data_IF_529400116557
#
_entry.id   IF_529400116557
#
_cell.length_a   1.000
_cell.length_b   1.000
_cell.length_c   1.000
_cell.angle_alpha   90.00
_cell.angle_beta   90.00
_cell.angle_gamma   90.00
#
_symmetry.space_group_name_H-M   'P 1'
#
loop_
_entity.id
_entity.type
_entity.pdbx_description
1 polymer ?
#
# COMPACT_ATOMS: atom_id res chain seq x y z
N UNK A 1 11.86 -20.32 -8.45
CA UNK A 1 12.64 -18.82 -7.92
C UNK A 1 12.34 -17.74 -7.19
N UNK A 2 12.85 -17.67 -6.13
CA UNK A 2 12.16 -16.58 -4.95
C UNK A 2 11.56 -15.28 -5.76
N UNK A 3 11.13 -14.47 -5.60
CA UNK A 3 10.44 -13.50 -6.05
C UNK A 3 11.71 -11.91 -5.37
N UNK A 4 12.22 -10.96 -5.99
CA UNK A 4 12.65 -10.02 -4.99
C UNK A 4 11.80 -9.28 -4.34
N UNK A 5 12.38 -9.05 -3.45
CA UNK A 5 11.75 -7.92 -2.89
C UNK A 5 11.09 -7.03 -3.32
N UNK A 6 11.59 -5.96 -4.81
CA UNK A 6 10.77 -4.97 -5.48
C UNK A 6 10.01 -6.08 -5.90
N UNK A 7 9.89 -7.60 -6.71
CA UNK A 7 9.34 -7.96 -7.43
C UNK A 7 7.50 -8.14 -6.59
N UNK A 8 8.46 -8.90 -5.37
CA UNK A 8 6.98 -8.80 -4.49
C UNK A 8 5.97 -7.47 -4.17
N UNK A 9 6.68 -6.34 -3.82
CA UNK A 9 5.75 -5.38 -3.94
C UNK A 9 5.12 -4.94 -5.13
N UNK A 10 5.69 -4.89 -6.40
CA UNK A 10 4.88 -5.11 -7.51
C UNK A 10 3.20 -5.84 -6.94
N UNK A 11 3.68 -7.26 -7.29
CA UNK A 11 2.84 -8.41 -7.00
C UNK A 11 1.64 -7.63 -5.90
N UNK A 12 2.30 -7.15 -5.27
CA UNK A 12 1.05 -6.18 -3.68
C UNK A 12 0.20 -5.42 -4.39
N UNK A 13 1.11 -4.50 -5.32
CA UNK A 13 0.49 -3.31 -5.78
C UNK A 13 -0.48 -3.70 -6.92
N UNK A 14 -0.39 -4.70 -7.44
CA UNK A 14 -1.07 -5.46 -8.24
C UNK A 14 -2.33 -5.97 -7.61
N UNK A 15 -2.45 -6.71 -6.81
CA UNK A 15 -3.18 -7.22 -5.60
C UNK A 15 -4.13 -5.84 -5.59
N UNK A 16 -3.28 -4.71 -5.01
CA UNK A 16 -4.37 -3.69 -4.54
C UNK A 16 -5.48 -2.96 -5.40
N UNK A 17 -4.62 -3.22 -7.27
CA UNK A 17 -5.28 -2.64 -7.88
C UNK A 17 -6.84 -3.47 -8.11
N UNK A 18 -6.79 -4.61 -8.16
CA UNK A 18 -7.72 -5.68 -8.24
C UNK A 18 -8.78 -5.59 -6.93
N UNK A 19 -8.29 -5.20 -6.18
CA UNK A 19 -9.09 -4.93 -4.70
C UNK A 19 -9.01 -6.27 -4.26
N UNK A 20 -7.78 -6.90 -4.18
CA UNK A 20 -7.54 -8.64 -3.50
C UNK A 20 -6.53 -8.43 -2.77
N UNK A 21 -7.29 -8.80 -1.64
CA UNK A 21 -6.78 -8.69 -0.09
C UNK A 21 -6.29 -9.74 0.22
N UNK A 22 -6.60 -10.65 -0.06
CA UNK A 22 -5.67 -12.19 0.46
C UNK A 22 -4.51 -12.16 -0.96
N UNK A 23 -4.69 -11.36 -1.73
CA UNK A 23 -3.22 -11.73 -2.89
C UNK A 23 -1.64 -10.82 -2.39
N UNK A 24 -2.31 -9.93 -1.32
CA UNK A 24 -1.84 -9.06 -0.44
C UNK A 24 -1.35 -9.38 0.34
N UNK A 25 -1.92 -10.10 1.37
CA UNK A 25 -1.98 -10.75 2.76
C UNK A 25 -0.99 -11.86 2.66
N UNK A 26 -0.74 -12.55 1.50
CA UNK A 26 -0.17 -13.79 1.64
C UNK A 26 0.94 -13.85 1.46
N UNK A 27 1.55 -12.31 1.21
CA UNK A 27 3.05 -11.90 1.06
C UNK A 27 3.24 -11.58 2.81
N UNK A 28 2.70 -11.30 3.82
CA UNK A 28 2.61 -10.89 4.85
C UNK A 28 2.90 -11.79 5.93
N UNK A 29 3.44 -11.38 7.32
CA UNK A 29 3.87 -11.88 8.33
C UNK A 29 2.27 -12.05 9.34
N UNK A 30 1.84 -12.66 10.18
CA UNK A 30 1.26 -12.86 10.70
C UNK A 30 0.91 -11.87 11.81
N UNK A 31 1.69 -11.23 12.38
CA UNK A 31 2.09 -9.98 13.08
C UNK A 31 2.20 -8.49 11.97
N UNK A 32 1.83 -8.65 10.81
CA UNK A 32 2.11 -7.34 9.87
C UNK A 32 1.55 -6.28 10.64
N UNK A 33 1.47 -5.12 10.71
CA UNK A 33 1.80 -4.00 10.79
C UNK A 33 1.48 -3.00 9.84
N UNK A 34 -0.14 -2.35 9.95
CA UNK A 34 0.12 -0.99 8.70
C UNK A 34 -0.45 -0.07 9.64
N UNK A 35 0.85 1.07 9.10
CA UNK A 35 0.28 2.36 9.69
C UNK A 35 -0.02 3.49 9.18
N UNK A 36 -1.11 3.72 8.34
CA UNK A 36 -1.42 5.32 8.17
C UNK A 36 -1.01 6.06 8.89
N UNK A 37 0.13 6.90 8.41
CA UNK A 37 0.98 7.77 9.23
C UNK A 37 0.04 8.89 9.65
N UNK A 38 0.16 9.47 10.73
CA UNK A 38 -1.02 10.42 11.02
C UNK A 38 -2.46 9.07 12.22
N UNK A 39 -2.21 8.18 11.59
CA UNK A 39 -3.40 6.82 12.25
C UNK A 39 -3.08 6.23 13.11
N UNK A 40 -3.56 5.36 14.16
CA UNK A 40 -3.27 4.28 14.73
C UNK A 40 -2.93 3.38 13.98
N UNK A 41 -1.94 2.43 14.09
CA UNK A 41 -1.56 1.08 13.54
C UNK A 41 -2.68 0.16 13.60
N UNK A 42 -2.69 -0.54 12.35
CA UNK A 42 -3.45 -2.06 12.38
C UNK A 42 -2.66 -2.95 12.49
N UNK A 43 -2.94 -3.69 13.27
CA UNK A 43 -1.72 -5.05 13.35
C UNK A 43 -2.74 -6.52 13.37
N UNK A 44 -1.89 -7.31 12.21
CA UNK A 44 -2.29 -8.85 12.02
C UNK A 44 -3.77 -8.70 10.97
N UNK A 45 -3.34 -9.58 10.23
CA UNK A 45 -4.37 -9.85 8.97
C UNK A 45 -5.36 -9.99 9.21
N UNK A 46 -6.41 -10.38 10.50
CA UNK A 46 -7.51 -10.10 10.30
C UNK A 46 -7.98 -8.66 10.62
N UNK A 47 -7.42 -7.99 11.47
CA UNK A 47 -7.63 -6.78 11.26
C UNK A 47 -7.45 -5.69 10.21
N UNK A 48 -6.63 -6.40 9.54
CA UNK A 48 -6.25 -6.25 8.32
C UNK A 48 -7.24 -5.75 7.07
N UNK A 49 -7.77 -7.45 7.09
CA UNK A 49 -8.97 -7.47 6.56
C UNK A 49 -9.98 -6.96 6.74
N UNK A 50 -10.47 -6.66 7.77
CA UNK A 50 -11.32 -6.01 8.43
C UNK A 50 -11.60 -4.51 8.09
N UNK A 51 -10.19 -3.86 8.62
CA UNK A 51 -10.17 -2.10 7.86
C UNK A 51 -10.35 -2.14 6.07
N UNK A 52 -9.53 -3.29 5.79
CA UNK A 52 -10.05 -2.87 4.34
C UNK A 52 -11.43 -3.11 3.51
N UNK A 53 -11.74 -4.16 4.29
CA UNK A 53 -13.26 -4.00 3.89
C UNK A 53 -14.28 -3.34 4.33
N UNK A 54 -13.71 -2.09 5.33
CA UNK A 54 -14.77 -0.79 5.35
C UNK A 54 -14.44 0.00 5.11
N UNK A 55 -13.05 0.26 4.10
CA UNK A 55 -12.50 1.50 3.25
C UNK A 55 -13.86 1.45 1.53
N UNK A 56 -13.01 2.41 1.12
CA UNK A 56 -13.97 2.35 -0.42
C UNK A 56 -13.96 1.40 -1.23
N UNK A 57 -14.92 1.27 -2.08
CA UNK A 57 -15.35 -0.26 -2.53
C UNK A 57 -14.40 0.10 -3.80
N UNK A 58 -13.59 0.76 -4.60
CA UNK A 58 -13.12 1.48 -5.42
C UNK A 58 -11.62 1.24 -5.22
N UNK A 59 -10.74 0.71 -5.55
CA UNK A 59 -9.38 0.81 -5.72
C UNK A 59 -8.98 2.16 -5.89
N UNK A 60 -7.61 3.56 -5.12
CA UNK A 60 -7.27 3.94 -5.72
C UNK A 60 -6.33 3.56 -7.19
N UNK A 61 -6.64 4.92 -8.14
CA UNK A 61 -6.08 4.51 -9.19
C UNK A 61 -4.71 5.20 -9.12
N UNK A 62 -3.54 4.28 -8.95
CA UNK A 62 -1.98 4.63 -9.79
C UNK A 62 -1.82 4.92 -10.61
N UNK A 63 -1.12 6.01 -10.67
CA UNK A 63 -0.57 7.16 -12.03
C UNK A 63 0.53 6.41 -12.50
N UNK A 64 1.54 6.37 -11.47
CA UNK A 64 3.09 5.92 -11.82
C UNK A 64 3.54 5.87 -10.15
N UNK A 65 4.61 5.18 -10.19
CA UNK A 65 5.37 4.94 -9.30
C UNK A 65 7.04 4.48 -9.36
N UNK A 66 7.66 5.08 -8.44
CA UNK A 66 8.95 4.40 -8.52
C UNK A 66 9.21 3.87 -7.43
N UNK A 67 9.88 2.52 -7.28
CA UNK A 67 10.06 1.63 -6.28
C UNK A 67 11.32 1.44 -6.02
N UNK A 68 12.09 1.84 -4.73
CA UNK A 68 13.79 1.46 -4.39
C UNK A 68 13.64 0.37 -3.41
N UNK A 69 14.83 -0.26 -3.37
CA UNK A 69 14.71 -1.16 -2.46
C UNK A 69 16.61 -1.67 -1.97
N UNK A 70 16.55 -1.62 -0.54
CA UNK A 70 17.75 -1.39 0.08
C UNK A 70 17.94 -2.21 1.23
N UNK A 71 18.56 -3.13 1.80
CA UNK A 71 18.57 -4.01 2.64
C UNK A 71 16.98 -4.76 2.98
N UNK A 72 16.33 -4.34 4.19
CA UNK A 72 15.36 -4.93 4.67
C UNK A 72 14.23 -3.91 4.24
N UNK A 73 14.50 -2.89 3.27
CA UNK A 73 13.41 -1.92 3.08
C UNK A 73 13.20 -2.24 1.43
N UNK A 74 11.57 -1.55 1.35
CA UNK A 74 11.78 -1.22 0.08
C UNK A 74 10.65 0.30 -0.06
N UNK A 75 10.75 0.56 -0.70
CA UNK A 75 9.85 2.29 -0.91
C UNK A 75 9.23 2.27 -1.98
N UNK A 76 7.99 2.84 -2.17
CA UNK A 76 7.26 2.78 -3.29
C UNK A 76 6.85 4.46 -3.22
N UNK A 77 7.05 5.01 -4.37
CA UNK A 77 6.76 6.74 -4.17
C UNK A 77 6.18 6.70 -5.66
N UNK A 78 5.19 7.38 -5.42
CA UNK A 78 4.31 8.27 -6.25
C UNK A 78 2.85 8.80 -6.29
N UNK A 79 2.16 8.66 -7.61
CA UNK A 79 1.07 9.79 -7.18
C UNK A 79 -0.04 8.49 -7.60
N UNK A 80 -1.51 9.08 -6.64
CA UNK A 80 -2.43 8.37 -7.38
C UNK A 80 -3.74 8.95 -7.65
N UNK A 81 -4.78 8.82 -7.81
CA UNK A 81 -6.46 9.12 -7.61
C UNK A 81 -7.16 8.52 -6.54
N UNK A 82 -8.00 8.98 -5.78
CA UNK A 82 -9.58 8.42 -5.49
C UNK A 82 -10.42 8.68 -5.44
N UNK A 83 -11.79 8.39 -5.74
CA UNK A 83 -12.89 8.52 -5.69
C UNK A 83 -13.70 8.57 -4.69
N UNK A 84 -13.71 10.23 -3.93
CA UNK A 84 -14.60 10.61 -2.67
C UNK A 84 -15.83 11.47 -3.57
N UNK A 85 -16.92 10.34 -2.88
CA UNK A 85 -17.79 11.24 -3.37
C UNK A 85 -18.13 11.64 -4.49
N UNK A 86 -17.85 10.45 -5.53
CA UNK A 86 -18.04 11.13 -6.48
C UNK A 86 -17.11 12.52 -7.39
N UNK A 87 -16.21 12.15 -6.67
CA UNK A 87 -14.68 13.75 -6.86
C UNK A 87 -13.69 12.76 -6.99
N UNK A 88 -12.85 13.23 -7.95
CA UNK A 88 -11.71 12.17 -7.84
C UNK A 88 -11.00 13.24 -7.24
N UNK A 89 -10.43 12.71 -6.27
CA UNK A 89 -8.93 13.52 -5.44
C UNK A 89 -7.71 13.01 -5.79
N UNK A 90 -6.57 13.76 -6.35
CA UNK A 90 -5.47 13.78 -6.40
C UNK A 90 -4.59 13.44 -4.67
N UNK A 91 -3.47 12.41 -5.22
CA UNK A 91 -2.67 12.35 -3.68
C UNK A 91 -1.67 11.77 -3.96
N UNK A 92 -0.61 12.04 -3.68
CA UNK A 92 1.08 11.29 -3.74
C UNK A 92 1.34 10.65 -1.89
N UNK A 93 1.80 9.50 -2.68
CA UNK A 93 2.03 8.97 -1.44
C UNK A 93 3.61 8.77 -1.43
N UNK A 94 4.17 7.89 -0.24
CA UNK A 94 5.40 7.32 0.01
C UNK A 94 5.23 6.04 1.02
N UNK A 95 5.25 4.79 0.59
CA UNK A 95 4.81 3.85 0.98
C UNK A 95 6.52 2.75 1.75
N UNK A 96 6.27 2.88 2.86
CA UNK A 96 8.22 1.98 3.58
C UNK A 96 7.36 0.71 3.65
N UNK A 97 8.02 -0.06 2.88
CA UNK A 97 7.93 -1.44 3.56
C UNK A 97 8.87 -2.25 4.11
N UNK A 98 8.44 -3.07 5.53
CA UNK A 98 9.95 -3.73 5.71
C UNK A 98 9.59 -5.24 5.77
N UNK A 99 10.45 -5.95 5.23
CA UNK A 99 10.63 -7.20 5.38
C UNK A 99 11.22 -7.68 6.11
N UNK A 100 10.60 -9.33 6.62
CA UNK A 100 11.58 -10.22 7.68
C UNK A 100 12.07 -11.62 7.08
N UNK A 101 13.20 -11.80 5.92
CA UNK A 101 13.54 -12.40 5.12
C UNK A 101 12.36 -12.50 4.16
N UNK A 102 12.01 -12.94 3.70
CA UNK A 102 10.86 -12.99 2.56
C UNK A 102 9.49 -12.59 2.82
N UNK A 103 9.25 -12.33 4.20
CA UNK A 103 7.83 -11.82 4.61
C UNK A 103 7.64 -10.11 5.60
N UNK A 104 6.56 -9.55 4.51
CA UNK A 104 6.86 -7.82 4.68
C UNK A 104 6.06 -8.29 6.21
N UNK A 105 6.58 -7.40 7.17
CA UNK A 105 6.40 -6.97 8.45
C UNK A 105 5.82 -5.78 8.62
N UNK A 106 6.34 -4.85 7.82
CA UNK A 106 5.21 -3.29 8.29
C UNK A 106 5.34 -2.81 7.08
N UNK A 107 4.31 -1.75 6.85
CA UNK A 107 3.89 -0.81 5.78
C UNK A 107 3.62 0.29 6.76
N UNK A 108 4.84 1.72 6.41
CA UNK A 108 4.41 2.90 6.69
C UNK A 108 4.12 3.89 5.52
N UNK A 109 2.74 4.08 5.68
CA UNK A 109 2.13 4.76 4.78
C UNK A 109 2.34 6.34 4.75
N UNK A 110 2.54 7.03 4.17
CA UNK A 110 2.54 8.30 3.79
C UNK A 110 1.64 9.04 2.80
N UNK A 111 0.55 9.09 3.12
CA UNK A 111 -0.67 10.00 1.75
C UNK A 111 -0.75 11.40 2.00
N UNK A 112 -1.23 12.03 1.02
CA UNK A 112 -1.25 12.99 1.30
C UNK A 112 -1.73 13.90 0.21
N UNK A 113 -2.71 14.68 0.73
CA UNK A 113 -3.98 15.17 -0.71
C UNK A 113 -3.31 16.32 -1.32
N UNK A 114 -3.67 16.19 -2.31
CA UNK A 114 -2.54 17.38 -3.26
C UNK A 114 -3.41 18.24 -3.92
N UNK A 115 -3.20 19.47 -4.54
CA UNK A 115 -4.00 20.16 -5.32
C UNK A 115 -3.67 19.30 -6.49
N UNK A 116 -4.95 19.62 -7.47
CA UNK A 116 -5.58 19.34 -8.70
C UNK A 116 -4.69 20.37 -9.09
N UNK A 117 -3.92 19.93 -9.99
CA UNK A 117 -3.15 21.13 -10.94
C UNK A 117 -3.91 21.88 -11.53
N UNK A 118 -3.64 23.24 -11.06
CA UNK A 118 -4.32 24.24 -12.01
C UNK A 118 -3.63 24.84 -13.38
N UNK A 119 -4.01 24.97 -14.24
CA UNK A 119 -3.59 25.79 -15.06
C UNK A 119 -3.97 27.10 -15.59
#
# INVERSE_FOLDING_TARGET
>A
MALSKKDVIKEVDAAFARNDVEGFLKYCDDDFVWTMVGSDPVTGKDAIRKWMASGPPEPPDFTANTVVAEGDFVTSVGDMTMNEKGTVVPYSYCDVWRFRGDKLVELRAFVIKTKAATV
#
